data_IF_109151991623
#
_entry.id   IF_109151991623
#
_cell.length_a   1.000
_cell.length_b   1.000
_cell.length_c   1.000
_cell.angle_alpha   90.00
_cell.angle_beta   90.00
_cell.angle_gamma   90.00
#
_symmetry.space_group_name_H-M   'P 1'
#
loop_
_entity.id
_entity.type
_entity.pdbx_description
1 polymer ?
#
# COMPACT_ATOMS: atom_id res chain seq x y z
N UNK A 1 20.63 11.31 32.79
CA UNK A 1 18.53 11.08 32.92
C UNK A 1 18.45 11.59 31.90
N UNK A 2 17.82 10.82 31.07
CA UNK A 2 16.87 11.27 29.91
C UNK A 2 16.10 11.88 29.82
N UNK A 3 16.14 13.65 29.56
CA UNK A 3 14.78 14.46 29.78
C UNK A 3 13.74 14.19 28.42
N UNK A 4 12.56 12.96 28.76
CA UNK A 4 11.55 13.09 28.09
C UNK A 4 11.46 13.76 27.46
N UNK A 5 10.80 13.69 26.06
CA UNK A 5 10.84 14.99 24.97
C UNK A 5 9.73 15.52 25.46
N UNK A 6 9.32 16.78 25.52
CA UNK A 6 8.11 17.95 26.14
C UNK A 6 7.67 17.75 24.45
N UNK A 7 6.65 17.12 24.32
CA UNK A 7 5.43 16.47 23.44
C UNK A 7 4.63 17.99 23.07
N UNK A 8 5.18 19.09 22.48
CA UNK A 8 4.43 20.28 21.89
C UNK A 8 2.86 20.07 21.86
N UNK A 9 2.09 21.26 22.66
CA UNK A 9 0.83 21.06 22.50
C UNK A 9 0.56 21.49 21.12
N UNK A 10 -0.48 21.17 20.27
CA UNK A 10 -0.30 21.51 19.04
C UNK A 10 -1.35 22.77 18.68
N UNK A 11 -0.69 24.08 19.00
CA UNK A 11 -1.21 25.49 18.79
C UNK A 11 -1.55 25.64 17.12
N UNK A 12 -2.46 25.58 16.55
CA UNK A 12 -2.84 25.77 15.52
C UNK A 12 -2.40 25.19 14.43
N UNK A 13 -3.23 23.66 14.48
CA UNK A 13 -2.69 22.76 13.47
C UNK A 13 -3.08 23.11 12.74
N UNK A 14 -2.61 23.68 11.16
CA UNK A 14 -2.77 23.67 9.87
C UNK A 14 -2.91 22.41 9.45
N UNK A 15 -4.31 21.75 9.23
CA UNK A 15 -4.38 21.12 8.16
C UNK A 15 -4.12 20.97 6.40
N UNK A 16 -3.63 22.40 6.05
CA UNK A 16 -2.67 22.84 5.10
C UNK A 16 -1.45 21.45 5.09
N UNK A 17 -0.80 22.01 6.00
CA UNK A 17 1.04 21.20 5.71
C UNK A 17 0.43 20.01 5.92
N UNK A 18 -0.48 19.17 6.45
CA UNK A 18 -0.89 17.45 6.67
C UNK A 18 -1.03 17.37 5.13
N UNK A 19 -2.11 17.84 4.35
CA UNK A 19 -2.24 18.00 3.08
C UNK A 19 -0.76 18.17 2.00
N UNK A 20 -0.10 19.33 2.55
CA UNK A 20 1.04 19.44 1.66
C UNK A 20 1.57 18.48 1.61
N UNK A 21 2.33 18.00 3.47
CA UNK A 21 2.93 16.35 3.29
C UNK A 21 2.44 15.39 2.57
N UNK A 22 0.95 14.83 2.65
CA UNK A 22 0.47 13.67 1.35
C UNK A 22 0.29 14.12 0.09
N UNK A 23 0.30 15.32 -0.39
CA UNK A 23 0.53 15.62 -1.88
C UNK A 23 1.67 15.64 -1.99
N UNK A 24 3.31 16.11 -1.41
CA UNK A 24 4.25 16.08 -1.88
C UNK A 24 4.34 14.58 -2.02
N UNK A 25 4.13 13.69 -0.94
CA UNK A 25 4.54 12.40 -0.75
C UNK A 25 4.05 11.01 -2.24
N UNK A 26 2.49 11.66 -2.71
CA UNK A 26 1.84 11.74 -3.62
C UNK A 26 2.77 11.68 -4.91
N UNK A 27 2.69 12.98 -4.85
CA UNK A 27 3.40 13.43 -5.92
C UNK A 27 4.68 13.07 -6.59
N UNK A 28 5.76 12.80 -5.40
CA UNK A 28 7.01 11.51 -5.56
C UNK A 28 6.44 10.94 -5.90
N UNK A 29 5.88 9.82 -5.68
CA UNK A 29 5.80 8.53 -5.93
C UNK A 29 5.21 7.91 -7.58
N UNK A 30 4.39 9.51 -7.67
CA UNK A 30 3.63 9.51 -8.80
C UNK A 30 4.76 10.12 -10.32
N UNK A 31 5.66 10.79 -9.71
CA UNK A 31 6.49 11.09 -10.69
C UNK A 31 7.68 9.79 -10.41
N UNK A 32 8.03 8.77 -9.27
CA UNK A 32 8.50 8.09 -9.52
C UNK A 32 8.49 6.88 -10.07
N UNK A 33 6.83 6.43 -10.24
CA UNK A 33 6.62 5.00 -10.81
C UNK A 33 5.66 5.59 -12.09
N UNK A 34 5.32 6.80 -12.53
CA UNK A 34 4.54 7.18 -13.58
C UNK A 34 5.18 6.50 -14.85
N UNK A 35 6.82 6.45 -14.79
CA UNK A 35 7.43 6.56 -15.88
C UNK A 35 7.70 5.01 -16.68
N UNK A 36 7.93 3.90 -15.41
CA UNK A 36 7.54 2.66 -15.64
C UNK A 36 5.86 2.25 -16.18
N UNK A 37 5.12 2.85 -15.37
CA UNK A 37 3.83 2.43 -15.71
C UNK A 37 3.44 2.80 -17.56
N UNK A 38 4.04 3.93 -17.64
CA UNK A 38 3.64 4.13 -18.83
C UNK A 38 4.29 3.68 -20.25
N UNK A 39 5.98 3.29 -20.15
CA UNK A 39 6.76 2.58 -20.62
C UNK A 39 6.28 0.73 -20.58
N UNK A 40 5.32 0.64 -19.41
CA UNK A 40 4.95 -0.71 -19.90
C UNK A 40 3.42 -1.12 -19.52
N UNK A 41 2.86 0.08 -20.45
CA UNK A 41 1.28 -0.24 -21.07
C UNK A 41 0.33 -0.48 -20.20
N UNK A 42 0.79 0.43 -18.69
CA UNK A 42 -0.16 0.86 -17.59
C UNK A 42 -0.03 -0.43 -16.73
N UNK A 43 1.09 -1.40 -17.05
CA UNK A 43 1.71 -2.48 -15.80
C UNK A 43 2.50 -2.01 -14.83
N UNK A 44 2.91 -2.23 -14.14
CA UNK A 44 4.01 -2.46 -13.61
C UNK A 44 5.08 -3.68 -12.80
N UNK A 45 5.94 -3.55 -13.42
CA UNK A 45 7.02 -4.61 -13.44
C UNK A 45 7.88 -3.98 -12.79
N UNK A 46 8.17 -4.82 -11.56
CA UNK A 46 9.29 -5.01 -10.61
C UNK A 46 10.04 -6.17 -10.55
N UNK A 47 11.04 -6.17 -10.25
CA UNK A 47 12.08 -7.52 -9.47
C UNK A 47 11.31 -8.09 -8.72
N UNK A 48 11.55 -9.41 -8.67
CA UNK A 48 11.34 -10.50 -7.52
C UNK A 48 9.68 -10.70 -7.50
N UNK A 49 9.17 -10.79 -6.28
CA UNK A 49 7.93 -11.44 -5.58
C UNK A 49 7.23 -10.55 -5.90
N UNK A 50 7.16 -9.48 -6.22
CA UNK A 50 6.01 -8.15 -6.45
C UNK A 50 5.39 -9.11 -8.08
N UNK A 51 5.58 -9.59 -9.00
CA UNK A 51 5.28 -9.75 -10.08
C UNK A 51 4.50 -11.05 -9.97
N UNK A 52 5.18 -12.04 -9.67
CA UNK A 52 4.97 -13.47 -9.62
C UNK A 52 3.85 -13.59 -7.98
N UNK A 53 3.77 -12.70 -7.10
CA UNK A 53 3.36 -13.09 -5.82
C UNK A 53 2.01 -11.52 -5.50
N UNK A 54 2.83 -10.52 -5.13
CA UNK A 54 1.40 -9.39 -5.09
C UNK A 54 0.32 -9.05 -6.17
N UNK A 55 0.95 -9.03 -7.45
CA UNK A 55 -0.44 -8.67 -8.56
C UNK A 55 -0.91 -9.96 -9.03
N UNK A 56 -0.13 -11.68 -8.32
CA UNK A 56 -1.17 -12.69 -8.92
C UNK A 56 -2.24 -12.45 -7.22
N UNK A 57 -1.72 -12.60 -6.30
CA UNK A 57 -2.28 -12.59 -4.94
C UNK A 57 -3.49 -11.77 -5.08
N UNK A 58 -3.46 -9.71 -5.03
CA UNK A 58 -4.51 -9.33 -5.16
C UNK A 58 -5.26 -9.73 -6.17
N UNK A 59 -5.33 -10.61 -7.25
CA UNK A 59 -6.16 -10.84 -8.39
C UNK A 59 -6.93 -12.07 -7.75
N UNK A 60 -6.14 -12.84 -7.29
CA UNK A 60 -6.71 -14.36 -6.76
C UNK A 60 -7.96 -14.01 -5.14
N UNK A 61 -7.27 -13.27 -4.52
CA UNK A 61 -7.86 -12.93 -3.42
C UNK A 61 -9.27 -12.12 -3.30
N UNK A 62 -9.23 -10.97 -4.47
CA UNK A 62 -10.22 -10.25 -4.71
C UNK A 62 -11.29 -10.99 -5.46
N UNK A 63 -10.91 -12.06 -6.80
CA UNK A 63 -11.44 -13.24 -6.43
C UNK A 63 -12.56 -14.05 -5.37
N UNK A 64 -11.39 -14.63 -4.29
CA UNK A 64 -12.23 -15.07 -3.49
C UNK A 64 -13.15 -14.31 -2.50
N UNK A 65 -12.53 -13.31 -2.13
CA UNK A 65 -13.37 -12.43 -1.63
C UNK A 65 -15.23 -11.93 -1.85
N UNK A 66 -14.99 -11.96 -3.31
CA UNK A 66 -16.58 -11.73 -4.11
C UNK A 66 -16.89 -12.94 -4.39
N UNK A 67 -16.61 -13.98 -4.23
CA UNK A 67 -17.46 -15.17 -4.24
C UNK A 67 -16.90 -15.78 -5.69
N UNK A 68 -16.17 -14.64 -6.60
CA UNK A 68 -15.85 -15.35 -8.39
C UNK A 68 -14.80 -16.36 -8.51
N UNK A 69 -14.23 -16.78 -6.90
CA UNK A 69 -13.15 -17.55 -7.60
C UNK A 69 -12.00 -17.18 -8.27
N UNK A 70 -10.77 -17.68 -8.94
CA UNK A 70 -9.76 -17.33 -9.34
C UNK A 70 -11.01 -17.61 -11.43
N UNK A 71 -10.78 -17.07 -12.22
CA UNK A 71 -11.64 -17.01 -13.65
C UNK A 71 -11.24 -17.84 -14.64
N UNK A 72 -9.85 -18.55 -14.19
CA UNK A 72 -8.68 -19.85 -15.10
C UNK A 72 -8.69 -20.63 -14.71
N UNK A 73 -9.76 -20.78 -13.05
CA UNK A 73 -9.48 -21.99 -12.60
C UNK A 73 -10.32 -23.46 -12.38
N UNK A 74 -10.21 -24.30 -11.82
CA UNK A 74 -10.88 -25.60 -11.98
C UNK A 74 -11.47 -25.45 -11.01
N UNK A 75 -11.69 -24.86 -9.92
CA UNK A 75 -12.18 -24.04 -8.62
C UNK A 75 -13.06 -22.67 -8.90
N UNK A 76 -13.53 -22.42 -10.22
CA UNK A 76 -14.04 -21.15 -10.17
C UNK A 76 -15.86 -21.45 -9.63
N UNK A 77 -15.94 -20.63 -8.81
CA UNK A 77 -17.50 -20.86 -8.21
C UNK A 77 -17.07 -21.82 -7.00
N UNK A 78 -16.14 -22.15 -6.23
CA UNK A 78 -16.04 -22.80 -5.25
C UNK A 78 -16.80 -21.79 -3.80
N UNK A 79 -17.00 -22.68 -2.93
CA UNK A 79 -18.14 -21.79 -1.46
C UNK A 79 -16.76 -21.22 -0.87
N UNK A 80 -17.11 -19.78 -0.64
CA UNK A 80 -16.29 -19.35 0.37
C UNK A 80 -15.58 -19.72 1.80
N UNK A 81 -14.95 -20.92 1.55
CA UNK A 81 -14.35 -21.48 2.52
C UNK A 81 -13.18 -21.29 3.07
N UNK A 82 -12.50 -20.84 4.26
CA UNK A 82 -11.47 -20.84 4.91
C UNK A 82 -10.10 -21.32 4.28
N UNK A 83 -10.45 -22.37 3.80
CA UNK A 83 -9.47 -23.26 3.16
C UNK A 83 -9.34 -23.44 1.45
N UNK A 84 -8.25 -23.20 0.50
CA UNK A 84 -8.47 -23.27 -0.59
C UNK A 84 -7.19 -24.71 -1.07
N UNK A 85 -7.77 -25.74 -2.21
CA UNK A 85 -6.79 -26.59 -2.59
C UNK A 85 -5.70 -25.77 -3.94
N UNK A 86 -6.58 -24.79 -4.44
CA UNK A 86 -5.47 -24.03 -5.13
C UNK A 86 -4.55 -23.44 -4.29
N UNK A 87 -4.16 -23.20 -2.73
CA UNK A 87 -3.04 -22.57 -2.06
C UNK A 87 -2.60 -23.12 -1.34
N UNK A 88 -1.06 -23.54 -1.75
CA UNK A 88 -0.07 -24.33 -1.01
C UNK A 88 -0.34 -25.79 -1.21
N UNK A 89 -0.66 -26.14 -2.03
CA UNK A 89 -1.13 -27.93 -2.34
C UNK A 89 -2.71 -27.98 -1.23
N UNK A 90 -3.11 -27.03 -0.76
CA UNK A 90 -4.15 -27.41 0.08
C UNK A 90 -3.59 -26.55 1.39
N UNK A 91 -4.29 -25.47 1.55
CA UNK A 91 -4.16 -24.28 2.82
C UNK A 91 -5.01 -23.40 3.49
N UNK A 92 -5.57 -23.10 4.27
CA UNK A 92 -6.00 -22.37 5.18
C UNK A 92 -5.84 -21.05 4.53
N UNK A 93 -6.30 -20.22 3.43
CA UNK A 93 -6.41 -18.86 2.82
C UNK A 93 -6.12 -18.17 3.59
N UNK A 94 -6.37 -18.00 5.01
CA UNK A 94 -6.63 -17.02 5.65
C UNK A 94 -4.66 -16.99 6.50
N UNK A 95 -4.05 -18.22 6.24
CA UNK A 95 -2.54 -18.51 7.01
C UNK A 95 -1.70 -18.15 6.26
N UNK A 96 -2.55 -18.29 4.64
CA UNK A 96 -1.74 -17.82 3.35
C UNK A 96 -1.55 -16.53 3.17
N UNK A 97 -2.51 -16.24 2.94
CA UNK A 97 -2.74 -14.51 2.74
C UNK A 97 -3.22 -13.32 3.99
N UNK A 98 -2.96 -13.70 5.14
CA UNK A 98 -3.00 -12.98 5.57
C UNK A 98 -2.00 -11.86 5.78
N UNK A 99 -1.03 -12.39 5.82
CA UNK A 99 0.49 -10.95 5.90
C UNK A 99 0.12 -10.31 5.00
N UNK A 100 0.06 -10.58 3.74
CA UNK A 100 0.23 -9.58 2.25
C UNK A 100 -1.05 -8.93 1.83
N UNK A 101 -2.09 -9.54 2.63
CA UNK A 101 -3.62 -8.55 2.30
C UNK A 101 -4.66 -8.38 2.81
N UNK A 102 -4.67 -9.58 3.59
CA UNK A 102 -6.25 -8.90 4.57
C UNK A 102 -5.79 -8.08 5.61
N UNK A 103 -4.39 -7.69 6.22
CA UNK A 103 -3.67 -6.88 7.54
C UNK A 103 -3.62 -5.72 6.51
N UNK A 104 -3.85 -5.17 5.13
CA UNK A 104 -3.68 -4.08 4.63
C UNK A 104 -4.61 -3.53 3.98
N UNK A 105 -5.22 -2.29 4.13
CA UNK A 105 -5.90 -1.06 4.19
C UNK A 105 -6.21 -1.17 2.47
N UNK A 106 -5.28 -1.31 1.74
CA UNK A 106 -5.13 -1.22 0.45
C UNK A 106 -5.39 -2.04 -0.98
N UNK A 107 -5.85 -3.43 0.00
CA UNK A 107 -6.15 -4.75 -0.31
C UNK A 107 -7.56 -4.08 -0.30
N UNK A 108 -8.23 -4.08 0.72
CA UNK A 108 -9.72 -3.66 0.92
C UNK A 108 -10.02 -2.54 -0.40
N UNK A 109 -8.93 -1.87 -0.34
CA UNK A 109 -9.94 -0.63 -1.52
C UNK A 109 -9.41 -1.17 -2.82
N UNK A 110 -8.71 -2.19 -3.22
CA UNK A 110 -8.64 -3.14 -4.49
C UNK A 110 -10.05 -4.26 -4.50
N UNK A 111 -10.84 -4.57 -3.35
CA UNK A 111 -11.98 -5.02 -3.88
C UNK A 111 -12.95 -4.91 -4.38
N UNK A 112 -12.62 -3.14 -4.04
CA UNK A 112 -14.16 -2.73 -4.65
C UNK A 112 -13.93 -2.46 -6.18
N UNK A 113 -13.03 -2.98 -7.24
CA UNK A 113 -12.83 -2.84 -8.58
C UNK A 113 -12.73 -4.61 -9.29
N UNK A 114 -13.22 -4.27 -10.34
CA UNK A 114 -13.01 -5.36 -10.97
C UNK A 114 -11.56 -6.31 -10.98
N UNK A 115 -11.49 -7.47 -11.05
CA UNK A 115 -10.19 -8.36 -11.37
C UNK A 115 -9.20 -7.94 -12.23
N UNK A 116 -10.35 -7.96 -13.37
CA UNK A 116 -9.37 -7.49 -14.78
C UNK A 116 -8.53 -6.17 -14.60
N UNK A 117 -8.93 -4.98 -13.48
CA UNK A 117 -8.42 -3.68 -13.63
C UNK A 117 -7.19 -3.89 -12.54
N UNK A 118 -7.20 -5.00 -11.41
CA UNK A 118 -5.71 -5.30 -10.68
C UNK A 118 -4.19 -4.70 -11.14
N UNK A 119 -4.02 -5.08 -12.30
CA UNK A 119 -2.49 -5.59 -12.72
C UNK A 119 -2.57 -4.10 -12.85
N UNK A 120 -2.93 -3.07 -13.39
CA UNK A 120 -3.28 -1.55 -13.59
C UNK A 120 -3.41 -0.71 -12.59
N UNK A 121 -3.86 -1.03 -11.18
CA UNK A 121 -4.02 -0.52 -10.02
C UNK A 121 -2.83 -0.24 -9.01
N UNK A 122 -2.26 -1.48 -9.48
CA UNK A 122 -0.57 -1.56 -8.19
C UNK A 122 0.11 -0.17 -8.46
N UNK A 123 0.27 1.00 -9.35
CA UNK A 123 1.01 2.01 -9.16
C UNK A 123 0.10 2.95 -8.46
N UNK A 124 -1.47 3.30 -9.29
CA UNK A 124 -1.94 3.95 -7.89
C UNK A 124 -2.66 3.73 -6.71
N UNK A 125 -2.15 2.18 -6.17
CA UNK A 125 -2.42 1.87 -4.95
C UNK A 125 -1.02 2.16 -4.22
N UNK A 126 0.26 1.96 -4.98
CA UNK A 126 1.43 2.54 -4.56
C UNK A 126 1.81 3.97 -4.32
N UNK A 127 1.09 4.75 -5.05
CA UNK A 127 1.24 6.25 -5.18
C UNK A 127 0.65 6.35 -3.43
N UNK A 128 -0.74 5.85 -3.30
CA UNK A 128 -1.63 5.75 -2.24
C UNK A 128 -0.78 5.58 -1.00
N UNK A 129 -0.24 4.46 -0.75
CA UNK A 129 0.65 3.87 0.30
C UNK A 129 1.99 4.75 0.35
N UNK A 130 2.45 5.33 -0.34
CA UNK A 130 3.52 6.72 0.01
C UNK A 130 2.97 7.53 0.59
N UNK A 131 1.48 8.30 -0.05
CA UNK A 131 1.11 9.61 0.42
C UNK A 131 0.61 9.47 2.00
N UNK A 132 -0.10 8.05 1.75
CA UNK A 132 -0.59 7.73 3.55
C UNK A 132 0.41 7.76 4.14
N UNK A 133 1.50 6.77 4.07
CA UNK A 133 2.74 6.85 4.95
C UNK A 133 3.42 8.34 5.24
N UNK A 134 3.55 9.07 4.41
CA UNK A 134 3.78 10.55 4.50
C UNK A 134 2.92 11.28 5.21
N UNK A 135 1.53 11.41 5.40
CA UNK A 135 0.90 11.67 6.27
C UNK A 135 1.03 11.49 7.53
N UNK A 136 0.83 9.95 7.72
CA UNK A 136 1.42 9.43 9.21
C UNK A 136 2.19 9.60 9.71
N UNK A 137 3.62 9.81 9.28
CA UNK A 137 4.56 10.58 9.69
C UNK A 137 4.93 11.90 9.50
N UNK A 138 4.28 12.36 9.23
CA UNK A 138 3.62 13.71 9.17
C UNK A 138 2.87 14.05 11.01
N UNK A 139 2.23 13.32 10.97
CA UNK A 139 1.32 13.50 12.15
C UNK A 139 2.19 13.00 13.42
N UNK A 140 2.90 12.21 13.01
CA UNK A 140 3.78 11.75 14.11
C UNK A 140 4.60 13.12 14.48
N UNK A 141 5.39 13.35 13.20
CA UNK A 141 6.72 14.18 13.53
C UNK A 141 6.38 15.66 14.26
N UNK A 142 5.16 16.52 13.53
CA UNK A 142 4.59 17.63 14.09
C UNK A 142 4.47 17.60 15.74
N UNK A 143 4.51 16.36 16.46
CA UNK A 143 4.59 16.58 17.53
C UNK A 143 5.67 16.71 18.43
N UNK A 144 6.98 16.54 17.85
CA UNK A 144 8.31 16.94 18.21
C UNK A 144 9.33 18.29 17.43
N UNK A 145 8.71 18.52 16.57
CA UNK A 145 9.37 19.36 15.85
C UNK A 145 8.47 20.79 15.85
N UNK A 146 8.76 22.09 16.08
CA UNK A 146 8.60 23.36 16.59
C UNK A 146 7.85 23.72 14.87
N UNK A 147 8.88 23.60 14.13
CA UNK A 147 8.90 24.57 12.54
C UNK A 147 7.90 23.04 11.67
N UNK A 148 6.86 23.44 11.47
CA UNK A 148 5.97 22.56 10.43
C UNK A 148 6.51 21.80 9.43
N UNK A 149 7.38 22.73 8.67
CA UNK A 149 8.26 22.47 7.41
C UNK A 149 9.27 21.19 7.32
N UNK A 150 9.88 21.48 8.56
CA UNK A 150 10.39 20.20 8.81
C UNK A 150 9.82 18.99 9.33
N UNK A 151 8.26 18.99 9.57
CA UNK A 151 7.67 17.86 9.74
C UNK A 151 7.65 17.29 8.59
N UNK A 152 7.08 18.22 7.76
CA UNK A 152 6.89 18.02 6.40
C UNK A 152 8.23 17.20 5.43
N UNK A 153 9.37 17.60 5.56
CA UNK A 153 10.31 17.47 4.88
C UNK A 153 10.55 16.08 5.89
N UNK A 154 10.84 15.55 6.76
CA UNK A 154 10.61 14.62 7.56
C UNK A 154 9.99 13.75 6.81
N UNK A 155 8.89 13.58 6.98
CA UNK A 155 7.57 12.88 6.49
C UNK A 155 7.83 12.29 5.09
N UNK A 156 8.48 13.48 4.10
CA UNK A 156 8.95 12.78 2.77
C UNK A 156 10.04 11.83 2.52
N UNK A 157 10.77 12.23 3.40
CA UNK A 157 12.34 11.31 3.97
C UNK A 157 11.61 10.00 4.40
N UNK A 158 10.73 9.72 5.41
CA UNK A 158 10.77 8.82 5.98
C UNK A 158 9.74 8.00 4.69
N UNK A 159 8.93 8.40 4.41
CA UNK A 159 8.15 7.95 3.09
C UNK A 159 8.85 7.30 2.33
N UNK A 160 9.92 7.81 1.82
CA UNK A 160 11.24 7.40 0.64
C UNK A 160 12.31 6.96 1.20
N UNK A 161 12.23 6.33 1.98
CA UNK A 161 13.45 5.76 3.28
C UNK A 161 13.84 4.79 1.95
N UNK A 162 15.00 4.23 2.59
CA UNK A 162 15.44 3.05 1.53
C UNK A 162 14.76 1.59 2.06
N UNK A 163 14.46 1.50 3.43
CA UNK A 163 13.34 0.53 3.74
C UNK A 163 12.58 0.38 3.07
N UNK A 164 11.75 2.26 3.01
CA UNK A 164 10.13 2.01 2.72
C UNK A 164 10.37 1.33 0.90
N UNK A 165 11.49 1.77 0.22
CA UNK A 165 11.58 1.48 -1.02
C UNK A 165 11.56 -0.12 -1.29
N UNK A 166 12.60 -0.38 -0.50
CA UNK A 166 13.17 -1.68 -0.54
C UNK A 166 11.55 -3.23 -0.23
N UNK A 167 10.98 -2.57 0.54
CA UNK A 167 9.51 -3.19 1.21
C UNK A 167 8.33 -2.61 0.49
N UNK A 168 8.50 -2.52 -0.94
CA UNK A 168 7.31 -1.49 -1.65
C UNK A 168 6.30 -2.67 -1.84
N UNK A 169 6.21 -4.10 -1.19
CA UNK A 169 4.93 -4.85 -1.48
C UNK A 169 4.64 -5.23 -0.09
#
# INVERSE_FOLDING_TARGET
KFKKPRLLTPRGQSHKKFWQAVGLCALTAAIFFLPFYILDGGFFHYAGDFNSQQITFYRYMNGFVKGAGYPDSAFAGAPRNTFSWATDLGSGVMNAYSFYLYGSPFFWLSVLLPQSWLPYMMVPLLVLKFAAAGGGAYLYLRRYVQNQNYAVLGAVLYAFSGWGLYNIF
#
